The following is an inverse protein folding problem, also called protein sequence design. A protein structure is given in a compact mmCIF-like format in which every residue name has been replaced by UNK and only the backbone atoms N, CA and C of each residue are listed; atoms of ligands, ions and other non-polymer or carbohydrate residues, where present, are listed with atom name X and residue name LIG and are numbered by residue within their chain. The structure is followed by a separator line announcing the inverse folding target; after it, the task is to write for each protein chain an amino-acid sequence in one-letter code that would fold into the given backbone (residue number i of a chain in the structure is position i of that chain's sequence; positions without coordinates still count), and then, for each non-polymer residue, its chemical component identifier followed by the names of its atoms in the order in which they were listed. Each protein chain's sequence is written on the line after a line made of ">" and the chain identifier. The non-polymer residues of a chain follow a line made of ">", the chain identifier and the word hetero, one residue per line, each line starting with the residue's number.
data_IF_081122342655
#
_entry.id   IF_081122342655
#
_cell.length_a   1.000
_cell.length_b   1.000
_cell.length_c   1.000
_cell.angle_alpha   90.00
_cell.angle_beta   90.00
_cell.angle_gamma   90.00
#
_symmetry.space_group_name_H-M   'P 1'
#
loop_
_entity.id
_entity.type
_entity.pdbx_description
1 polymer ?
#
# COMPACT_ATOMS: atom_id res chain seq x y z
N UNK A 1 7.04 18.28 1.07
CA UNK A 1 7.11 17.28 -0.13
C UNK A 1 5.66 17.42 -0.69
N UNK A 2 5.01 17.31 -1.75
CA UNK A 2 4.07 17.52 -2.06
C UNK A 2 3.22 16.01 -2.76
N UNK A 3 2.09 16.26 -2.18
CA UNK A 3 0.77 15.18 -2.35
C UNK A 3 0.78 14.87 -4.14
N UNK A 4 0.99 14.10 -4.70
CA UNK A 4 1.05 13.53 -6.61
C UNK A 4 -0.48 12.45 -6.44
N UNK A 5 -1.41 12.70 -7.05
CA UNK A 5 -2.55 12.67 -7.45
C UNK A 5 -2.10 11.64 -9.05
N UNK A 6 -2.06 10.06 -9.27
CA UNK A 6 -1.52 9.83 -10.71
C UNK A 6 -2.79 8.99 -11.04
N UNK A 7 -3.18 9.77 -11.99
CA UNK A 7 -4.14 8.99 -13.53
C UNK A 7 -3.55 8.05 -14.05
N UNK A 8 -4.71 6.80 -14.38
CA UNK A 8 -4.33 5.74 -15.29
C UNK A 8 -3.27 6.37 -16.68
N UNK A 9 -4.34 7.52 -17.18
CA UNK A 9 -3.19 8.02 -18.56
C UNK A 9 -1.42 8.84 -18.01
N UNK A 10 -1.16 8.77 -17.24
CA UNK A 10 -0.12 9.19 -16.11
C UNK A 10 0.81 7.85 -16.23
N UNK A 11 0.19 6.66 -16.24
CA UNK A 11 0.49 5.01 -16.06
C UNK A 11 1.35 4.79 -17.51
N UNK A 12 2.22 4.48 -17.42
CA UNK A 12 2.69 4.20 -18.79
C UNK A 12 2.42 1.96 -18.71
N UNK A 13 3.33 1.52 -17.25
CA UNK A 13 2.84 0.09 -17.11
C UNK A 13 3.21 -0.11 -15.88
N UNK A 14 1.95 -1.09 -15.70
CA UNK A 14 2.17 -1.86 -14.24
C UNK A 14 2.88 -3.17 -15.00
N UNK A 15 3.91 -3.84 -13.49
CA UNK A 15 4.20 -5.11 -13.88
C UNK A 15 4.02 -5.99 -12.53
N UNK A 16 3.72 -6.96 -12.35
CA UNK A 16 3.69 -7.53 -11.09
C UNK A 16 4.64 -9.18 -11.26
N UNK A 17 5.47 -9.13 -10.23
CA UNK A 17 6.53 -10.48 -10.76
C UNK A 17 6.88 -10.48 -9.19
N UNK A 18 7.64 -11.93 -9.17
CA UNK A 18 8.45 -12.68 -8.06
C UNK A 18 10.26 -11.58 -8.18
N UNK A 19 10.34 -11.60 -7.02
CA UNK A 19 12.30 -10.86 -7.24
C UNK A 19 12.61 -11.59 -8.06
N UNK A 20 14.11 -11.02 -8.51
CA UNK A 20 14.53 -12.02 -9.82
C UNK A 20 15.46 -13.20 -8.65
N UNK A 21 15.57 -12.99 -7.32
CA UNK A 21 16.72 -13.89 -6.93
C UNK A 21 15.69 -15.19 -6.42
N UNK A 22 16.36 -16.59 -7.13
CA UNK A 22 16.32 -18.22 -6.55
C UNK A 22 16.18 -17.96 -4.87
N UNK A 23 16.90 -17.01 -4.13
CA UNK A 23 16.88 -17.94 -2.75
C UNK A 23 15.82 -16.94 -1.86
N UNK A 24 14.81 -15.94 -2.54
CA UNK A 24 13.84 -15.56 -1.97
C UNK A 24 12.37 -15.84 -2.43
N UNK A 25 12.13 -16.98 -0.96
CA UNK A 25 10.65 -17.45 -0.79
C UNK A 25 9.77 -16.90 -1.78
N UNK A 26 9.56 -18.23 -2.72
CA UNK A 26 8.15 -18.41 -4.20
C UNK A 26 6.85 -18.16 -3.68
N UNK A 27 6.83 -17.45 -2.43
CA UNK A 27 5.99 -16.21 -1.97
C UNK A 27 5.58 -14.58 -2.02
N UNK A 28 6.79 -13.89 -2.60
CA UNK A 28 6.91 -12.74 -2.57
C UNK A 28 7.48 -11.94 -4.17
N UNK A 29 5.98 -10.78 -4.02
CA UNK A 29 5.83 -10.19 -5.30
C UNK A 29 6.80 -9.00 -5.07
N UNK A 30 6.80 -8.34 -6.02
CA UNK A 30 7.02 -7.10 -6.58
C UNK A 30 6.49 -5.93 -7.45
N UNK A 31 5.57 -5.08 -6.84
CA UNK A 31 4.88 -3.93 -7.90
C UNK A 31 5.55 -3.19 -8.56
N UNK A 32 5.86 -2.83 -9.68
CA UNK A 32 6.17 -1.95 -10.61
C UNK A 32 5.59 -0.77 -11.20
N UNK A 33 5.11 0.12 -10.69
CA UNK A 33 4.54 1.49 -11.11
C UNK A 33 5.54 2.46 -12.25
N UNK A 34 5.63 2.43 -13.41
CA UNK A 34 6.66 3.16 -14.61
C UNK A 34 5.32 4.64 -14.73
N UNK A 35 5.84 5.57 -15.25
CA UNK A 35 4.63 6.27 -15.40
C UNK A 35 5.57 6.88 -16.86
N UNK A 36 4.69 8.06 -17.31
CA UNK A 36 4.82 8.20 -18.86
C UNK A 36 5.96 9.55 -18.81
N UNK A 37 6.30 10.20 -17.42
CA UNK A 37 7.86 10.64 -17.57
C UNK A 37 8.90 10.19 -17.24
N UNK A 38 8.65 8.90 -17.20
CA UNK A 38 10.15 8.24 -16.62
C UNK A 38 10.20 7.60 -15.20
N UNK A 39 9.20 8.06 -14.29
CA UNK A 39 8.91 8.04 -12.69
C UNK A 39 8.68 6.34 -12.75
N UNK A 40 9.57 5.65 -11.80
CA UNK A 40 9.34 4.49 -11.80
C UNK A 40 9.38 3.93 -9.91
N UNK A 41 7.79 3.50 -9.79
CA UNK A 41 8.17 3.16 -8.06
C UNK A 41 7.88 1.46 -8.01
N UNK A 42 8.37 0.93 -7.33
CA UNK A 42 8.74 -0.01 -6.80
C UNK A 42 7.84 -0.23 -5.49
N UNK A 43 6.61 -1.33 -5.11
CA UNK A 43 6.51 -1.41 -3.96
C UNK A 43 7.16 -3.05 -3.47
N UNK A 44 7.02 -3.41 -2.38
CA UNK A 44 7.65 -4.87 -2.09
C UNK A 44 5.74 -5.47 -1.93
N UNK A 45 6.46 -6.83 -1.40
CA UNK A 45 4.95 -7.56 -0.86
C UNK A 45 4.13 -7.20 -0.21
N UNK A 46 4.63 -6.41 1.04
CA UNK A 46 4.09 -6.25 2.41
C UNK A 46 3.41 -5.22 2.34
N UNK A 47 3.76 -4.29 1.52
CA UNK A 47 2.66 -3.04 1.10
C UNK A 47 2.31 -3.26 0.23
N UNK A 48 1.70 -3.80 -0.75
CA UNK A 48 0.93 -4.21 -1.70
C UNK A 48 -0.38 -4.99 -1.05
N UNK A 49 0.27 -5.96 -0.16
CA UNK A 49 -0.86 -7.15 0.75
C UNK A 49 -1.59 -5.63 1.79
N UNK A 50 -0.68 -4.45 2.41
CA UNK A 50 -1.68 -3.93 3.04
C UNK A 50 -2.61 -2.41 2.09
N UNK A 51 -1.79 -2.00 1.10
CA UNK A 51 -2.75 -1.75 0.21
C UNK A 51 -3.92 -2.54 -0.41
N UNK A 52 -3.89 -3.79 -1.09
CA UNK A 52 -5.23 -4.83 -1.07
C UNK A 52 -5.81 -4.77 0.14
N UNK A 53 -5.41 -4.84 1.43
CA UNK A 53 -6.57 -4.89 2.83
C UNK A 53 -6.98 -3.93 3.06
N UNK A 54 -6.66 -2.66 2.97
CA UNK A 54 -7.31 -1.41 3.11
C UNK A 54 -7.93 -1.11 1.85
N UNK A 55 -8.00 -1.49 0.68
CA UNK A 55 -9.15 -1.10 -0.38
C UNK A 55 -10.17 -2.25 0.20
N UNK A 56 -9.79 -3.49 0.43
CA UNK A 56 -10.91 -4.66 0.82
C UNK A 56 -11.59 -4.37 1.87
N UNK A 57 -11.09 -3.56 3.01
CA UNK A 57 -11.30 -2.67 4.33
C UNK A 57 -12.62 -1.96 4.10
N UNK A 58 -12.59 -0.80 2.90
CA UNK A 58 -13.37 0.20 2.46
C UNK A 58 -14.12 -0.25 1.51
N UNK A 59 -14.08 -0.84 0.75
CA UNK A 59 -14.74 -1.69 0.11
C UNK A 59 -16.10 -2.70 0.40
N UNK A 60 -16.18 -3.27 1.46
CA UNK A 60 -16.67 -5.14 1.87
C UNK A 60 -17.14 -4.60 3.26
N UNK A 61 -16.19 -3.72 3.67
CA UNK A 61 -16.94 -3.70 5.25
C UNK A 61 -18.22 -2.96 5.60
N UNK A 62 -19.53 -3.14 6.43
CA UNK A 62 -20.60 -2.77 5.81
C UNK A 62 -20.77 -1.70 6.94
N UNK A 63 -19.58 -1.03 7.11
CA UNK A 63 -19.87 0.50 8.01
C UNK A 63 -18.76 1.38 8.04
N UNK A 64 -17.32 1.05 7.20
CA UNK A 64 -16.23 1.61 7.68
C UNK A 64 -16.48 2.20 6.36
N UNK A 65 -15.55 3.49 6.03
CA UNK A 65 -15.76 4.28 4.76
C UNK A 65 -14.38 5.05 4.85
N UNK A 66 -13.40 4.65 5.77
CA UNK A 66 -12.33 5.07 5.22
C UNK A 66 -11.08 4.35 6.36
N UNK A 67 -10.13 4.59 5.94
CA UNK A 67 -9.12 3.84 7.06
C UNK A 67 -7.57 4.45 6.67
N UNK A 68 -7.02 4.41 7.51
CA UNK A 68 -5.47 5.27 7.58
C UNK A 68 -4.84 3.65 8.40
N UNK A 69 -3.51 3.87 7.69
CA UNK A 69 -2.49 2.72 7.98
C UNK A 69 -0.89 3.26 8.03
N UNK A 70 -0.69 2.94 9.28
CA UNK A 70 0.75 4.09 9.60
C UNK A 70 1.88 2.78 9.94
N UNK A 71 3.55 3.31 9.69
CA UNK A 71 3.80 2.86 9.95
C UNK A 71 4.74 2.36 11.59
N UNK A 72 4.44 0.94 12.23
CA UNK A 72 4.65 1.11 13.33
C UNK A 72 6.36 -0.42 13.08
N UNK A 73 6.72 0.14 14.20
CA UNK A 73 7.61 -1.08 14.58
C UNK A 73 6.98 -1.45 15.98
N UNK A 74 6.89 -3.06 15.72
CA UNK A 74 6.64 -3.92 17.01
C UNK A 74 7.55 -5.01 17.57
N UNK A 75 8.14 -4.76 18.89
CA UNK A 75 8.58 -5.52 19.56
C UNK A 75 8.08 -7.03 19.83
N UNK A 76 6.68 -6.99 20.12
CA UNK A 76 6.00 -8.01 20.54
C UNK A 76 4.66 -8.16 19.46
N UNK A 77 4.77 -9.52 18.50
CA UNK A 77 4.34 -9.98 17.13
C UNK A 77 4.84 -11.24 17.27
N UNK A 78 3.15 -12.08 16.12
CA UNK A 78 3.14 -13.56 15.99
C UNK A 78 4.28 -13.66 15.53
N UNK A 79 5.01 -14.92 15.49
CA UNK A 79 5.99 -15.47 14.67
C UNK A 79 5.88 -15.48 12.80
N UNK A 80 6.85 -15.20 12.55
CA UNK A 80 6.44 -15.08 11.17
C UNK A 80 5.98 -13.63 10.70
N UNK A 81 5.94 -12.53 11.43
CA UNK A 81 5.33 -11.49 11.03
C UNK A 81 6.78 -10.63 11.04
N UNK A 82 6.49 -9.63 9.98
CA UNK A 82 7.81 -8.51 10.20
C UNK A 82 7.25 -7.53 11.40
N UNK A 83 8.95 -6.86 11.59
CA UNK A 83 8.92 -5.92 12.93
C UNK A 83 8.41 -4.89 12.24
N UNK A 84 8.87 -4.25 11.20
CA UNK A 84 8.04 -3.18 10.71
C UNK A 84 6.78 -2.74 10.39
N UNK A 85 5.37 -2.58 10.17
CA UNK A 85 4.06 -2.92 9.79
C UNK A 85 3.36 -1.94 9.67
N UNK A 86 2.53 -1.72 8.89
CA UNK A 86 1.41 -1.19 8.36
C UNK A 86 0.18 -1.27 9.22
N UNK A 87 -0.16 -0.40 10.33
CA UNK A 87 -1.15 -0.34 11.24
C UNK A 87 -2.44 0.03 11.13
N UNK A 88 -3.53 -0.22 11.18
CA UNK A 88 -4.91 1.30 11.60
C UNK A 88 -4.75 1.74 12.65
N UNK A 89 -4.85 3.25 12.53
CA UNK A 89 -5.31 4.13 12.93
C UNK A 89 -6.71 4.08 13.79
N UNK A 90 -6.69 4.68 14.71
CA UNK A 90 -8.04 5.54 15.19
C UNK A 90 -8.50 6.52 14.66
N UNK A 91 -7.84 6.63 13.77
CA UNK A 91 -8.45 8.86 12.85
C UNK A 91 -9.81 8.42 12.32
N UNK A 92 -10.16 9.83 12.72
CA UNK A 92 -11.74 10.18 12.83
C UNK A 92 -12.05 9.24 10.70
N UNK A 93 -13.01 9.05 10.41
CA UNK A 93 -12.97 8.45 9.17
C UNK A 93 -13.35 9.61 8.23
N UNK A 94 -14.15 11.03 9.11
CA UNK A 94 -14.61 12.27 7.89
C UNK A 94 -13.28 12.62 7.66
N UNK A 95 -12.36 13.19 8.29
CA UNK A 95 -10.97 13.60 8.20
C UNK A 95 -10.01 13.01 7.50
N UNK A 96 -10.22 12.13 7.32
CA UNK A 96 -9.58 10.83 6.54
C UNK A 96 -10.35 11.04 4.88
N UNK A 97 -11.33 11.79 4.81
CA UNK A 97 -12.24 11.24 3.59
C UNK A 97 -11.79 12.47 3.10
N UNK A 98 -11.92 13.81 3.64
CA UNK A 98 -11.70 15.72 3.36
C UNK A 98 -9.97 15.82 3.35
N UNK A 99 -9.15 14.80 3.69
CA UNK A 99 -7.96 14.83 3.32
C UNK A 99 -7.51 14.37 1.89
N UNK A 100 -7.95 13.20 1.88
CA UNK A 100 -7.68 12.14 0.33
C UNK A 100 -8.47 13.50 -0.71
N UNK A 101 -9.90 14.14 -0.01
CA UNK A 101 -10.85 14.59 -1.23
C UNK A 101 -10.33 16.04 -1.73
N UNK A 102 -8.81 17.04 -1.24
CA UNK A 102 -7.89 17.77 -1.02
C UNK A 102 -7.54 17.72 -1.99
N UNK A 103 -7.23 16.40 -3.24
CA UNK A 103 -6.27 16.19 -3.90
C UNK A 103 -7.30 15.59 -5.40
#
# INVERSE_FOLDING_TARGET
>A
MGVRFIKDSEVKRIVVAPPSSEKEKVWQIRLLVELTDGSKIIFDHATVGNILRSLSWVLYHPKMKAIELVGKKLEERKKGFAEDQLLETSRNEEELIREVGEY
#
